data_IF_974592341927
#
_entry.id   IF_974592341927
#
_cell.length_a   1.000
_cell.length_b   1.000
_cell.length_c   1.000
_cell.angle_alpha   90.00
_cell.angle_beta   90.00
_cell.angle_gamma   90.00
#
_symmetry.space_group_name_H-M   'P 1'
#
loop_
_entity.id
_entity.type
_entity.pdbx_description
1 polymer ?
#
# COMPACT_ATOMS: atom_id res chain seq x y z
N UNK A 1 -54.03 8.11 -61.39
CA UNK A 1 -54.65 6.89 -61.22
C UNK A 1 -53.54 5.94 -60.37
N UNK A 2 -53.58 5.11 -59.54
CA UNK A 2 -52.48 4.82 -58.57
C UNK A 2 -51.06 3.96 -59.08
N UNK A 3 -50.31 3.89 -59.03
CA UNK A 3 -49.72 2.84 -57.87
C UNK A 3 -48.06 3.20 -57.04
N UNK A 4 -48.32 2.49 -55.83
CA UNK A 4 -46.56 1.74 -55.23
C UNK A 4 -45.44 2.43 -54.97
N UNK A 5 -45.34 2.59 -53.98
CA UNK A 5 -44.59 2.12 -53.03
C UNK A 5 -43.81 1.06 -53.01
N UNK A 6 -42.62 1.56 -52.54
CA UNK A 6 -41.45 1.06 -51.78
C UNK A 6 -40.92 1.86 -50.65
N UNK A 7 -40.94 1.42 -49.31
CA UNK A 7 -40.39 2.19 -48.45
C UNK A 7 -39.60 0.87 -48.11
N UNK A 8 -37.78 1.96 -48.27
CA UNK A 8 -36.51 1.19 -47.77
C UNK A 8 -36.36 2.06 -46.29
N UNK A 9 -36.98 2.07 -45.22
CA UNK A 9 -36.63 1.81 -44.37
C UNK A 9 -35.46 1.47 -43.38
N UNK A 10 -34.47 1.60 -43.61
CA UNK A 10 -33.21 0.93 -42.87
C UNK A 10 -33.00 1.41 -41.76
N UNK A 11 -33.55 0.95 -41.17
CA UNK A 11 -33.44 1.27 -39.34
C UNK A 11 -32.24 1.02 -39.27
N UNK A 12 -31.26 1.88 -38.72
CA UNK A 12 -29.80 1.66 -38.33
C UNK A 12 -29.91 1.50 -36.55
N UNK A 13 -29.90 0.17 -35.65
CA UNK A 13 -29.96 -0.30 -35.02
C UNK A 13 -28.46 0.78 -34.11
N UNK A 14 -28.64 1.03 -33.02
CA UNK A 14 -27.90 1.24 -32.39
C UNK A 14 -26.87 -0.01 -31.94
N UNK A 15 -25.94 0.18 -32.35
CA UNK A 15 -24.78 -0.77 -31.95
C UNK A 15 -24.94 -0.66 -30.09
N UNK A 16 -25.45 -1.51 -29.69
CA UNK A 16 -24.93 -1.84 -27.87
C UNK A 16 -23.09 -1.63 -27.98
N UNK A 17 -22.48 -0.53 -27.87
CA UNK A 17 -21.21 -0.09 -27.41
C UNK A 17 -21.06 -0.61 -25.83
N UNK A 18 -20.45 -1.95 -26.00
CA UNK A 18 -19.63 -2.30 -25.04
C UNK A 18 -18.65 -1.67 -24.62
N UNK A 19 -18.67 -0.59 -23.91
CA UNK A 19 -17.79 0.00 -23.17
C UNK A 19 -16.43 -0.47 -23.15
N UNK A 20 -15.46 -0.25 -23.70
CA UNK A 20 -13.75 -0.55 -23.70
C UNK A 20 -13.82 -0.35 -22.23
N UNK A 21 -13.62 -0.93 -21.14
CA UNK A 21 -13.11 -0.60 -19.95
C UNK A 21 -11.50 0.27 -20.11
N UNK A 22 -11.59 1.37 -19.90
CA UNK A 22 -10.26 1.60 -19.83
C UNK A 22 -9.28 0.87 -18.80
N UNK A 23 -7.77 1.11 -18.70
CA UNK A 23 -6.58 0.49 -18.28
C UNK A 23 -7.10 0.81 -16.71
N UNK A 24 -7.10 2.41 -16.61
CA UNK A 24 -7.29 3.42 -15.73
C UNK A 24 -8.73 2.64 -14.64
N UNK A 25 -9.58 2.83 -15.71
CA UNK A 25 -11.32 2.18 -15.32
C UNK A 25 -11.12 0.83 -14.60
N UNK A 26 -10.16 -0.14 -14.86
CA UNK A 26 -9.71 -1.37 -14.24
C UNK A 26 -8.60 -1.69 -13.36
N UNK A 27 -7.99 -0.59 -13.06
CA UNK A 27 -7.23 -0.22 -11.67
C UNK A 27 -8.50 0.30 -10.55
N UNK A 28 -9.09 1.79 -11.02
CA UNK A 28 -9.83 2.25 -9.99
C UNK A 28 -10.80 0.87 -9.02
N UNK A 29 -11.53 0.05 -10.12
CA UNK A 29 -12.08 -0.85 -10.04
C UNK A 29 -11.52 -2.05 -8.95
N UNK A 30 -10.20 -2.32 -9.00
CA UNK A 30 -9.47 -3.22 -8.17
C UNK A 30 -9.08 -2.32 -6.43
N UNK A 31 -8.41 -1.30 -7.05
CA UNK A 31 -8.61 -0.22 -5.59
C UNK A 31 -9.97 -0.46 -4.75
N UNK A 32 -10.85 0.36 -5.58
CA UNK A 32 -12.35 0.02 -4.78
C UNK A 32 -12.58 -0.92 -4.28
N UNK A 33 -12.26 -2.00 -4.63
CA UNK A 33 -12.52 -3.39 -4.30
C UNK A 33 -11.32 -3.70 -2.86
N UNK A 34 -10.97 -3.82 -2.90
CA UNK A 34 -9.96 -3.02 -1.54
C UNK A 34 -10.39 -2.47 -0.44
N UNK A 35 -10.42 -1.43 -0.77
CA UNK A 35 -11.43 0.04 -0.03
C UNK A 35 -12.57 0.03 0.67
N UNK A 36 -13.14 -1.00 -0.05
CA UNK A 36 -14.29 -1.76 0.54
C UNK A 36 -14.54 -2.66 1.46
N UNK A 37 -13.39 -3.26 1.42
CA UNK A 37 -13.19 -4.45 2.73
C UNK A 37 -13.66 -3.98 4.19
N UNK A 38 -14.24 -4.53 4.78
CA UNK A 38 -14.71 -3.82 6.07
C UNK A 38 -13.63 -4.10 6.95
N UNK A 39 -12.84 -3.38 7.89
CA UNK A 39 -12.12 -3.55 8.72
C UNK A 39 -11.02 -2.78 7.92
N UNK A 40 -10.50 -2.66 6.90
CA UNK A 40 -9.59 -2.28 6.35
C UNK A 40 -9.13 -0.65 6.88
N UNK A 41 -7.85 -0.95 7.09
CA UNK A 41 -7.29 0.69 7.71
C UNK A 41 -6.24 1.16 6.86
N UNK A 42 -5.23 0.19 6.39
CA UNK A 42 -4.25 1.16 4.95
C UNK A 42 -3.97 0.05 3.75
N UNK A 43 -4.00 0.33 2.56
CA UNK A 43 -3.49 -0.78 1.85
C UNK A 43 -2.55 0.49 0.74
N UNK A 44 -1.03 -0.06 0.33
CA UNK A 44 0.14 0.76 -0.25
C UNK A 44 -0.49 -0.60 -1.85
N UNK A 45 -0.38 0.13 -2.69
CA UNK A 45 -0.72 -0.10 -4.23
C UNK A 45 0.84 -0.03 -5.10
N UNK A 46 1.56 0.91 -4.58
CA UNK A 46 2.76 1.55 -4.90
C UNK A 46 2.51 2.19 -5.96
N UNK A 47 1.11 2.70 -6.14
CA UNK A 47 0.90 3.61 -7.91
C UNK A 47 0.38 4.96 -6.66
N UNK A 48 -0.22 5.32 -5.85
CA UNK A 48 -0.55 6.75 -5.33
C UNK A 48 0.65 7.07 -4.32
N UNK A 49 0.94 7.72 -5.04
CA UNK A 49 1.98 9.19 -4.70
C UNK A 49 1.30 10.36 -4.26
N UNK A 50 2.10 11.41 -3.11
CA UNK A 50 1.77 12.37 -2.70
C UNK A 50 1.71 13.11 -3.40
N UNK A 51 2.27 13.47 -4.93
CA UNK A 51 2.10 14.47 -5.96
C UNK A 51 0.91 13.71 -7.28
N UNK A 52 0.24 12.83 -6.64
CA UNK A 52 -0.84 11.89 -7.66
C UNK A 52 -0.34 10.39 -8.52
N UNK A 53 -1.32 9.95 -9.05
CA UNK A 53 -0.71 8.40 -8.88
C UNK A 53 0.33 8.85 -10.21
N UNK A 54 1.71 7.81 -9.99
CA UNK A 54 2.66 8.15 -11.32
C UNK A 54 3.56 8.97 -11.14
N UNK A 55 3.46 9.98 -9.72
CA UNK A 55 3.91 11.02 -9.44
C UNK A 55 5.62 10.16 -8.82
N UNK A 56 6.37 11.36 -8.41
CA UNK A 56 7.32 10.85 -7.89
C UNK A 56 7.54 11.47 -6.39
N UNK A 57 6.38 11.27 -5.85
CA UNK A 57 6.32 11.48 -4.05
C UNK A 57 6.26 10.29 -3.51
N UNK A 58 6.71 10.47 -2.34
CA UNK A 58 6.12 9.07 -1.33
C UNK A 58 5.25 8.38 -1.79
N UNK A 59 5.10 7.30 -1.04
CA UNK A 59 4.14 6.03 -1.82
C UNK A 59 2.75 6.45 -0.15
N UNK A 60 1.91 6.58 -0.79
CA UNK A 60 0.54 7.00 0.12
C UNK A 60 -0.24 5.56 0.25
N UNK A 61 -0.90 5.54 1.53
CA UNK A 61 -1.63 4.65 1.55
C UNK A 61 -3.29 4.60 1.19
N UNK A 62 -3.90 3.88 0.49
CA UNK A 62 -5.48 3.87 0.62
C UNK A 62 -5.98 3.67 1.60
N UNK A 63 -6.52 4.11 2.14
CA UNK A 63 -7.58 4.05 3.84
C UNK A 63 -9.03 3.89 3.20
N UNK A 64 -9.71 3.66 4.34
CA UNK A 64 -11.26 3.31 3.97
C UNK A 64 -12.08 4.75 3.86
N UNK A 65 -13.03 4.77 3.21
CA UNK A 65 -13.92 5.80 3.46
C UNK A 65 -14.30 6.72 4.15
N UNK A 66 -13.80 8.38 3.94
CA UNK A 66 -13.82 8.80 4.87
C UNK A 66 -12.32 9.00 6.47
N UNK A 67 -11.60 7.99 6.21
CA UNK A 67 -10.44 7.86 7.01
C UNK A 67 -9.32 8.97 6.31
N UNK A 68 -8.85 10.30 7.07
CA UNK A 68 -8.16 10.92 5.98
C UNK A 68 -6.38 10.50 6.79
N UNK A 69 -6.24 9.51 7.53
CA UNK A 69 -4.70 8.90 7.52
C UNK A 69 -3.77 9.28 6.29
N UNK A 70 -3.16 9.70 5.87
CA UNK A 70 -2.44 9.54 4.57
C UNK A 70 -1.33 8.35 4.77
N UNK A 71 -0.92 8.04 6.07
CA UNK A 71 0.37 7.13 5.94
C UNK A 71 1.59 6.91 4.88
N UNK A 72 2.18 7.92 4.86
CA UNK A 72 3.47 7.81 3.83
C UNK A 72 3.79 7.57 4.38
N UNK A 73 4.76 6.06 3.13
CA UNK A 73 6.17 5.65 3.28
C UNK A 73 7.17 6.71 3.18
N UNK A 74 8.15 6.26 3.86
CA UNK A 74 9.35 6.91 4.11
C UNK A 74 10.95 6.31 3.77
N UNK A 75 12.03 6.37 2.70
CA UNK A 75 12.90 5.64 2.76
C UNK A 75 13.48 5.50 4.14
N UNK A 76 14.15 4.73 4.91
CA UNK A 76 14.77 5.17 5.52
C UNK A 76 15.66 3.76 5.69
N UNK A 77 17.10 4.00 6.60
CA UNK A 77 17.94 2.65 6.93
C UNK A 77 18.03 2.39 8.01
N UNK A 78 17.29 1.10 8.83
CA UNK A 78 17.52 0.72 9.55
C UNK A 78 18.87 0.91 10.24
N UNK A 79 20.31 0.44 9.57
CA UNK A 79 21.27 0.48 10.27
C UNK A 79 21.47 2.10 10.87
N UNK A 80 21.00 2.87 10.30
CA UNK A 80 21.46 4.29 10.03
C UNK A 80 20.69 5.06 11.35
N UNK A 81 19.24 4.49 11.75
CA UNK A 81 18.38 5.05 12.19
C UNK A 81 18.72 3.99 13.73
N UNK A 82 19.38 2.91 14.10
CA UNK A 82 19.41 2.60 15.41
C UNK A 82 20.92 2.65 16.39
N UNK A 83 21.45 2.60 15.20
CA UNK A 83 23.46 2.37 14.59
C UNK A 83 24.05 3.31 14.71
N UNK A 84 23.36 4.70 13.70
CA UNK A 84 24.21 5.86 13.38
C UNK A 84 25.15 5.33 12.33
N UNK A 85 25.02 4.18 11.40
CA UNK A 85 26.11 4.15 10.06
C UNK A 85 25.20 3.50 9.12
N UNK A 86 25.63 4.05 7.91
CA UNK A 86 24.74 3.59 6.79
C UNK A 86 24.15 5.38 5.94
N UNK A 87 23.85 4.81 4.84
CA UNK A 87 23.27 6.09 3.61
C UNK A 87 22.07 6.02 3.88
N UNK A 88 21.64 7.33 4.07
CA UNK A 88 20.30 7.57 4.05
C UNK A 88 19.69 7.38 2.46
N UNK A 89 18.71 6.48 2.03
CA UNK A 89 17.91 5.79 1.18
C UNK A 89 17.05 7.26 0.58
N UNK A 90 16.79 6.66 -0.81
CA UNK A 90 15.90 7.42 -1.13
C UNK A 90 15.26 6.56 -1.82
N UNK A 91 13.63 6.97 -2.66
CA UNK A 91 12.97 6.71 -3.10
C UNK A 91 13.25 5.60 -4.88
N UNK A 92 14.94 5.98 -5.27
CA UNK A 92 15.22 5.52 -6.22
C UNK A 92 16.11 4.04 -6.07
N UNK A 93 16.20 3.98 -4.31
CA UNK A 93 17.09 2.57 -3.78
C UNK A 93 15.23 1.46 -3.71
N UNK A 94 13.98 1.93 -4.10
CA UNK A 94 13.11 1.00 -4.15
C UNK A 94 12.75 0.99 -5.89
N UNK A 95 13.24 0.48 -7.28
CA UNK A 95 13.04 0.75 -7.77
C UNK A 95 11.13 -0.06 -8.17
N UNK A 96 10.74 0.48 -9.46
CA UNK A 96 9.14 0.14 -9.96
C UNK A 96 9.46 -1.00 -10.76
N UNK A 97 8.68 -2.07 -10.85
CA UNK A 97 8.74 -3.20 -11.47
C UNK A 97 7.75 -2.98 -12.60
N UNK A 98 6.59 -2.06 -12.51
CA UNK A 98 5.64 -2.14 -14.16
C UNK A 98 4.95 -3.09 -13.70
N UNK A 99 5.33 -4.02 -13.03
CA UNK A 99 3.84 -5.25 -13.01
C UNK A 99 3.51 -5.62 -11.32
N UNK A 100 2.24 -6.11 -11.21
CA UNK A 100 1.63 -6.82 -9.85
C UNK A 100 0.01 -6.55 -10.03
N UNK A 101 -1.21 -6.73 -8.94
CA UNK A 101 -2.35 -6.75 -9.73
C UNK A 101 -2.56 -5.15 -9.62
N UNK A 102 -2.17 -4.26 -8.88
CA UNK A 102 -2.68 -2.87 -9.20
C UNK A 102 -1.59 -2.03 -10.33
N UNK A 103 -0.52 -2.50 -11.10
CA UNK A 103 -0.03 -2.35 -11.83
C UNK A 103 1.81 -1.74 -11.78
N UNK A 104 1.89 -1.70 -10.02
CA UNK A 104 3.18 -1.66 -10.07
C UNK A 104 3.26 -2.24 -8.79
N UNK A 105 4.82 -2.78 -8.32
CA UNK A 105 5.15 -3.51 -7.17
C UNK A 105 6.78 -2.66 -7.30
N UNK A 106 7.08 -2.56 -5.73
CA UNK A 106 8.34 -2.12 -5.45
C UNK A 106 9.67 -3.52 -5.37
N UNK A 107 10.44 -3.27 -5.88
CA UNK A 107 11.42 -4.40 -5.52
C UNK A 107 12.63 -3.54 -4.84
N UNK A 108 12.80 -4.85 -3.50
CA UNK A 108 13.71 -4.39 -2.39
C UNK A 108 15.02 -5.05 -3.09
N UNK A 109 16.08 -4.82 -3.37
CA UNK A 109 17.52 -5.23 -3.74
C UNK A 109 17.96 -5.70 -2.66
N UNK A 110 19.20 -6.73 -2.85
CA UNK A 110 19.40 -7.40 -2.33
C UNK A 110 20.43 -6.30 -1.58
N UNK A 111 21.28 -6.67 -0.14
CA UNK A 111 21.82 -5.74 0.70
C UNK A 111 23.59 -5.58 -0.15
N UNK A 112 23.86 -4.42 -0.84
CA UNK A 112 25.52 -3.95 -1.39
C UNK A 112 26.63 -4.05 -0.18
N UNK A 113 26.19 -3.64 0.73
CA UNK A 113 27.02 -3.86 2.29
C UNK A 113 26.31 -4.03 3.71
N UNK A 114 26.68 -4.56 4.45
CA UNK A 114 26.52 -4.55 5.85
C UNK A 114 25.50 -3.63 6.57
N UNK A 115 25.90 -2.21 6.84
CA UNK A 115 25.07 -1.10 6.60
C UNK A 115 24.03 -0.87 5.71
N UNK A 116 23.87 -1.55 5.14
CA UNK A 116 22.68 -0.96 3.72
C UNK A 116 21.59 -1.85 3.92
N UNK A 117 20.98 -1.49 4.65
CA UNK A 117 19.71 -1.64 4.91
C UNK A 117 18.28 -1.33 5.16
N UNK A 118 17.61 -0.76 3.63
CA UNK A 118 16.55 0.09 3.40
C UNK A 118 15.17 -0.65 3.33
N UNK A 119 14.68 0.41 4.45
CA UNK A 119 13.18 0.25 4.31
C UNK A 119 12.18 1.01 4.38
N UNK A 120 11.01 1.01 3.48
CA UNK A 120 10.15 1.84 3.56
C UNK A 120 8.98 2.03 4.85
N UNK A 121 8.88 2.17 5.37
CA UNK A 121 8.14 3.07 6.85
C UNK A 121 7.43 4.18 7.28
N UNK A 122 6.17 4.12 7.69
CA UNK A 122 5.24 5.06 8.38
C UNK A 122 6.35 5.51 9.59
N UNK A 123 6.16 6.98 9.70
CA UNK A 123 7.46 7.30 10.75
C UNK A 123 5.82 7.47 12.07
N UNK A 124 6.68 6.98 13.28
CA UNK A 124 6.29 6.54 14.67
C UNK A 124 5.46 8.26 15.14
N UNK A 125 5.76 8.96 14.89
CA UNK A 125 4.65 10.16 14.69
C UNK A 125 3.42 9.83 14.28
N UNK A 126 3.77 9.61 13.06
CA UNK A 126 2.18 10.05 11.94
C UNK A 126 1.76 8.23 11.92
N UNK A 127 1.98 7.37 12.91
CA UNK A 127 1.18 6.25 12.87
C UNK A 127 0.73 6.05 14.61
N UNK A 128 1.35 7.31 15.52
CA UNK A 128 0.76 7.31 17.05
C UNK A 128 -1.10 7.59 16.92
N UNK A 129 -1.46 6.22 18.01
CA UNK A 129 -2.78 6.97 17.95
C UNK A 129 -3.99 6.83 17.31
N UNK A 130 -3.28 6.10 15.60
CA UNK A 130 -4.15 6.08 14.56
C UNK A 130 -4.71 4.51 14.45
N UNK A 131 -5.67 4.21 13.62
CA UNK A 131 -5.57 3.40 13.32
C UNK A 131 -5.14 1.64 12.90
N UNK A 132 -3.46 2.41 12.42
CA UNK A 132 -3.23 1.71 12.06
C UNK A 132 -2.01 1.28 13.50
N UNK A 133 -2.06 2.21 14.86
CA UNK A 133 -1.37 1.64 15.68
C UNK A 133 -2.15 0.57 16.27
N UNK A 134 -2.32 -0.53 16.08
CA UNK A 134 -3.07 -1.59 16.71
C UNK A 134 -2.53 -1.93 18.10
N UNK A 135 -3.14 -1.65 19.59
CA UNK A 135 -2.54 -2.06 20.85
C UNK A 135 -3.83 -2.63 21.47
N UNK A 136 -3.42 -3.44 22.83
CA UNK A 136 -4.31 -4.11 23.66
C UNK A 136 -4.45 -5.45 23.34
N UNK A 137 -5.39 -6.03 24.57
CA UNK A 137 -6.25 -6.90 24.23
C UNK A 137 -6.92 -7.43 23.66
N UNK A 138 -7.07 -8.86 22.82
CA UNK A 138 -8.12 -9.10 21.94
C UNK A 138 -8.10 -8.40 20.89
N UNK A 139 -7.44 -7.54 20.15
CA UNK A 139 -7.17 -6.92 18.53
C UNK A 139 -6.49 -7.85 18.14
N UNK A 140 -7.22 -8.19 16.84
CA UNK A 140 -6.65 -8.89 16.03
C UNK A 140 -6.46 -8.31 14.83
N UNK A 141 -4.85 -8.21 13.98
CA UNK A 141 -5.01 -8.16 12.59
C UNK A 141 -4.90 -9.14 11.93
N UNK A 142 -5.12 -8.56 10.53
CA UNK A 142 -4.86 -9.17 9.40
C UNK A 142 -3.97 -8.48 8.57
N UNK A 143 -2.65 -9.50 7.66
CA UNK A 143 -1.83 -8.76 6.92
C UNK A 143 -1.85 -9.61 6.02
N UNK A 144 -2.17 -8.62 4.16
CA UNK A 144 -1.96 -9.48 3.38
C UNK A 144 -1.47 -8.60 2.48
N UNK A 145 -0.19 -9.78 1.98
CA UNK A 145 1.35 -8.87 1.48
C UNK A 145 1.10 -9.64 -0.56
N UNK A 146 1.09 -9.45 -1.82
CA UNK A 146 1.54 -9.42 -2.92
C UNK A 146 2.90 -9.47 -2.94
N UNK A 147 3.79 -10.60 -3.38
CA UNK A 147 5.02 -11.05 -3.75
C UNK A 147 5.46 -11.71 -4.83
N UNK A 148 6.23 -11.14 -5.58
CA UNK A 148 7.02 -12.10 -6.17
C UNK A 148 8.22 -11.98 -5.87
N UNK A 149 8.86 -13.22 -5.51
CA UNK A 149 10.13 -13.95 -5.06
C UNK A 149 11.09 -14.05 -5.85
N UNK A 150 12.20 -13.19 -6.20
CA UNK A 150 13.09 -13.81 -7.00
C UNK A 150 14.37 -14.16 -6.38
N UNK A 151 14.80 -14.32 -5.69
CA UNK A 151 16.28 -15.10 -4.79
C UNK A 151 16.38 -14.89 -3.36
N UNK A 152 16.70 -15.76 -2.55
CA UNK A 152 17.26 -15.59 -1.42
C UNK A 152 16.29 -15.56 0.15
N UNK A 153 16.47 -15.71 1.28
CA UNK A 153 15.89 -15.92 2.57
C UNK A 153 15.47 -14.57 2.96
N UNK A 154 14.14 -14.00 2.53
CA UNK A 154 13.22 -13.25 2.19
C UNK A 154 12.26 -13.39 3.43
N UNK A 155 11.86 -13.05 4.38
CA UNK A 155 10.87 -12.55 5.44
C UNK A 155 10.18 -12.04 5.17
N UNK A 156 9.09 -12.05 5.07
CA UNK A 156 7.54 -10.98 5.98
C UNK A 156 8.09 -10.82 6.96
N UNK A 157 8.66 -9.93 7.59
CA UNK A 157 8.24 -9.58 9.16
C UNK A 157 7.48 -8.31 9.41
N UNK A 158 6.45 -8.67 10.15
CA UNK A 158 5.79 -7.81 10.62
C UNK A 158 7.14 -7.43 12.26
N UNK A 159 7.22 -6.66 12.03
CA UNK A 159 7.80 -6.37 13.60
C UNK A 159 6.76 -6.11 14.79
N UNK A 160 6.60 -6.68 15.76
CA UNK A 160 5.79 -6.63 16.76
C UNK A 160 6.36 -6.35 17.90
N UNK A 161 6.00 -5.11 18.22
CA UNK A 161 6.00 -4.94 19.73
C UNK A 161 5.47 -5.24 20.46
N UNK A 162 5.67 -6.19 21.00
CA UNK A 162 4.61 -6.91 22.29
C UNK A 162 4.16 -5.72 23.22
N UNK A 163 4.32 -4.69 23.09
CA UNK A 163 4.16 -2.99 23.80
C UNK A 163 4.45 -3.24 25.72
N UNK A 164 5.96 -4.08 26.00
CA UNK A 164 6.41 -3.98 27.14
C UNK A 164 6.53 -2.32 27.30
N UNK A 165 5.61 -1.56 28.24
CA UNK A 165 5.86 -0.54 28.74
C UNK A 165 7.06 -0.78 29.70
N UNK A 166 7.95 -0.45 29.28
CA UNK A 166 9.09 -0.47 29.91
C UNK A 166 9.31 0.82 31.12
N UNK A 167 8.86 0.99 32.25
CA UNK A 167 8.99 2.44 32.98
C UNK A 167 10.24 2.73 33.14
N UNK A 168 10.49 4.22 33.15
CA UNK A 168 11.61 4.76 33.19
C UNK A 168 13.04 3.81 33.50
N UNK A 169 14.22 4.02 33.61
CA UNK A 169 15.43 2.95 33.50
C UNK A 169 15.49 2.93 35.16
N UNK A 170 15.31 1.52 35.79
CA UNK A 170 15.76 1.06 36.81
C UNK A 170 13.77 0.63 37.62
N UNK A 171 13.26 0.95 37.29
CA UNK A 171 11.78 0.17 37.61
C UNK A 171 11.73 -0.62 37.04
N UNK A 172 11.43 -1.89 37.44
CA UNK A 172 10.57 -3.04 37.47
C UNK A 172 9.38 -3.19 36.59
N UNK A 173 9.15 -3.51 35.66
CA UNK A 173 7.46 -3.81 35.09
C UNK A 173 6.79 -4.74 36.16
N UNK A 174 5.73 -3.82 36.30
CA UNK A 174 4.62 -4.53 37.09
C UNK A 174 3.53 -5.25 36.31
N UNK A 175 3.81 -6.47 36.27
CA UNK A 175 2.84 -7.85 35.63
C UNK A 175 1.31 -7.41 36.87
N UNK A 176 0.39 -7.20 35.90
CA UNK A 176 -0.65 -7.61 36.58
C UNK A 176 -0.96 -8.09 35.91
N UNK A 177 -1.26 -9.44 36.76
CA UNK A 177 -2.14 -10.64 36.50
C UNK A 177 -3.67 -10.29 35.98
N UNK A 178 -4.26 -10.48 35.14
CA UNK A 178 -6.01 -10.26 34.12
C UNK A 178 -6.18 -11.68 33.70
#
# INVERSE_FOLDING_TARGET
MASSVEADDAAQRPASAKGTSSVSDEYQQRVEAVRNTPGLVAFWDFVLREDGPGGSGNFLAHTAAGDEHRYVLEPHNLSRDFWHDGNQPELADFPLLGRGPFGQAVQFQYQKAKNDMPVLLVPRAALHDTPLDIKGPRQSVTMVVWINYEKGNHAIAGMWHEGTDSPPGGVPPVVRER
#
